data_IF_460426617958
#
_entry.id   IF_460426617958
#
_cell.length_a   1.000
_cell.length_b   1.000
_cell.length_c   1.000
_cell.angle_alpha   90.00
_cell.angle_beta   90.00
_cell.angle_gamma   90.00
#
_symmetry.space_group_name_H-M   'P 1'
#
loop_
_entity.id
_entity.type
_entity.pdbx_description
1 polymer ?
#
# COMPACT_ATOMS: atom_id res chain seq x y z
N UNK A 1 -17.75 -15.48 13.21
CA UNK A 1 -18.25 -14.39 14.56
C UNK A 1 -17.11 -13.05 14.79
N UNK A 2 -17.64 -11.82 14.61
CA UNK A 2 -16.91 -10.60 14.39
C UNK A 2 -16.57 -10.59 16.31
N UNK A 3 -15.73 -9.81 15.85
CA UNK A 3 -14.75 -9.56 17.29
C UNK A 3 -15.76 -9.05 18.34
N UNK A 4 -15.84 -9.00 19.68
CA UNK A 4 -16.54 -7.76 20.41
C UNK A 4 -15.92 -6.39 19.99
N UNK A 5 -16.96 -5.62 20.24
CA UNK A 5 -15.98 -3.87 20.01
C UNK A 5 -16.50 -3.60 17.98
N UNK A 6 -17.17 -4.45 17.48
CA UNK A 6 -17.55 -3.94 15.83
C UNK A 6 -18.32 -3.29 16.12
N UNK A 7 -18.57 -1.51 15.88
CA UNK A 7 -19.46 -0.70 16.01
C UNK A 7 -20.18 -0.11 14.30
N UNK A 8 -21.40 -0.35 13.98
CA UNK A 8 -21.85 0.24 12.81
C UNK A 8 -21.59 1.52 12.40
N UNK A 9 -21.21 2.13 11.69
CA UNK A 9 -20.61 2.94 11.24
C UNK A 9 -21.84 4.25 10.90
N UNK A 10 -23.33 3.43 10.44
CA UNK A 10 -24.82 3.70 10.21
C UNK A 10 -24.99 4.66 11.37
N UNK A 11 -25.12 4.17 12.42
CA UNK A 11 -25.13 4.97 14.04
C UNK A 11 -24.56 6.34 14.03
N UNK A 12 -23.30 6.62 13.40
CA UNK A 12 -22.42 8.18 13.31
C UNK A 12 -22.83 8.86 12.40
N UNK A 13 -23.78 8.56 11.06
CA UNK A 13 -23.68 9.01 9.80
C UNK A 13 -24.83 8.91 9.23
N UNK A 14 -26.35 8.62 9.77
CA UNK A 14 -27.56 8.73 9.37
C UNK A 14 -27.58 9.45 10.63
N UNK A 15 -28.64 10.58 10.62
CA UNK A 15 -29.62 11.65 11.08
C UNK A 15 -30.76 10.39 11.11
N UNK A 16 -30.42 10.12 13.09
CA UNK A 16 -32.12 9.28 13.25
C UNK A 16 -33.46 9.62 13.31
N UNK A 17 -33.45 10.89 12.22
CA UNK A 17 -35.00 11.22 11.74
C UNK A 17 -35.41 10.78 10.63
N UNK A 18 -34.34 10.27 9.91
CA UNK A 18 -34.88 9.71 8.15
C UNK A 18 -33.72 8.55 8.01
N UNK A 19 -34.39 6.78 9.02
CA UNK A 19 -33.65 6.31 8.88
C UNK A 19 -33.97 5.75 7.48
N UNK A 20 -34.81 5.83 6.41
CA UNK A 20 -35.58 5.27 5.17
C UNK A 20 -34.43 6.33 3.75
N UNK A 21 -33.83 6.75 3.79
CA UNK A 21 -32.91 7.93 2.75
C UNK A 21 -31.38 7.22 2.96
N UNK A 22 -31.39 5.91 3.69
CA UNK A 22 -29.82 5.18 3.62
C UNK A 22 -30.06 4.23 3.23
N UNK A 23 -29.41 4.39 2.01
CA UNK A 23 -29.80 2.71 1.39
C UNK A 23 -28.82 1.49 2.21
N UNK A 24 -29.46 0.15 1.77
CA UNK A 24 -28.80 -1.14 2.97
C UNK A 24 -27.70 -1.32 2.38
N UNK A 25 -27.07 -0.82 1.66
CA UNK A 25 -25.48 -1.13 1.27
C UNK A 25 -24.41 -0.60 1.77
N UNK A 26 -24.86 0.24 2.72
CA UNK A 26 -23.83 1.04 3.69
C UNK A 26 -23.53 0.65 4.98
N UNK A 27 -23.58 -0.87 5.23
CA UNK A 27 -23.37 -0.83 6.23
C UNK A 27 -21.21 -1.20 6.54
N UNK A 28 -21.12 -0.05 7.43
CA UNK A 28 -19.37 0.08 7.73
C UNK A 28 -19.59 0.05 8.65
N UNK A 29 -18.88 -1.08 8.83
CA UNK A 29 -18.38 -2.34 10.39
C UNK A 29 -16.94 -1.37 10.57
N UNK A 30 -16.96 -0.70 11.74
CA UNK A 30 -16.03 -0.40 12.61
C UNK A 30 -15.05 -0.76 13.53
N UNK A 31 -14.14 -1.21 13.13
CA UNK A 31 -13.63 -2.39 14.22
C UNK A 31 -12.47 -1.42 14.97
N UNK A 32 -12.02 -1.75 16.22
CA UNK A 32 -10.81 -0.96 17.16
C UNK A 32 -9.43 -1.86 16.70
N UNK A 33 -9.83 -2.75 15.61
CA UNK A 33 -8.23 -3.74 15.16
C UNK A 33 -8.36 -3.20 13.70
N UNK A 34 -6.47 -2.44 14.05
CA UNK A 34 -6.21 -2.31 12.76
C UNK A 34 -6.01 -3.43 11.52
N UNK A 35 -6.81 -3.17 10.21
CA UNK A 35 -6.50 -4.10 8.98
C UNK A 35 -5.18 -3.97 8.23
N UNK A 36 -4.79 -4.72 7.77
CA UNK A 36 -3.54 -4.98 7.27
C UNK A 36 -3.12 -3.66 6.70
N UNK A 37 -3.64 -2.82 6.02
CA UNK A 37 -2.96 -1.37 5.48
C UNK A 37 -2.97 -0.41 6.04
N UNK A 38 -3.81 -0.53 7.19
CA UNK A 38 -3.21 0.10 8.32
C UNK A 38 -2.27 -0.04 9.28
N UNK A 39 -1.96 -1.31 9.94
CA UNK A 39 -0.91 -2.06 10.14
C UNK A 39 0.25 -1.20 9.23
N UNK A 40 0.11 -1.48 8.20
CA UNK A 40 1.46 -0.98 7.28
C UNK A 40 1.80 -0.16 7.07
N UNK A 41 0.78 1.08 7.02
CA UNK A 41 1.13 2.81 7.19
C UNK A 41 1.41 2.56 8.63
N UNK A 42 1.44 2.17 9.83
CA UNK A 42 1.84 2.72 11.02
C UNK A 42 3.56 2.38 11.18
N UNK A 43 3.74 0.71 9.99
CA UNK A 43 4.97 0.95 10.38
C UNK A 43 5.80 1.61 9.21
N UNK A 44 5.13 2.40 8.27
CA UNK A 44 5.85 2.68 6.95
C UNK A 44 5.90 4.72 7.97
N UNK A 45 5.39 4.67 8.46
CA UNK A 45 5.55 5.94 9.99
C UNK A 45 6.45 6.16 10.78
N UNK A 46 6.51 4.52 11.34
CA UNK A 46 7.88 3.84 12.62
C UNK A 46 9.26 4.21 11.55
N UNK A 47 8.87 4.02 10.32
CA UNK A 47 10.30 3.96 9.23
C UNK A 47 10.64 5.13 9.18
N UNK A 48 9.71 6.72 9.44
CA UNK A 48 9.95 7.78 9.25
C UNK A 48 9.73 8.12 7.67
N UNK A 49 8.85 7.88 7.21
CA UNK A 49 7.84 7.78 5.81
C UNK A 49 6.68 8.27 6.16
N UNK A 50 6.65 9.16 5.11
CA UNK A 50 4.66 9.43 5.30
C UNK A 50 4.06 8.30 4.61
N UNK A 51 2.82 7.95 4.82
CA UNK A 51 1.73 7.23 4.66
C UNK A 51 1.85 6.59 3.31
N UNK A 52 1.73 7.83 2.21
CA UNK A 52 1.60 7.72 0.85
C UNK A 52 2.59 7.17 0.44
N UNK A 53 3.70 7.25 1.14
CA UNK A 53 5.17 6.61 0.80
C UNK A 53 5.21 5.05 1.26
N UNK A 54 4.40 4.16 1.10
CA UNK A 54 4.51 2.96 1.96
C UNK A 54 5.38 2.39 0.92
N UNK A 55 5.58 2.61 -0.63
CA UNK A 55 6.35 2.06 -1.25
C UNK A 55 7.80 1.71 -1.24
N UNK A 56 8.38 2.59 -0.10
CA UNK A 56 9.55 2.96 -0.23
C UNK A 56 9.76 1.98 1.65
N UNK A 57 8.74 1.74 2.14
CA UNK A 57 9.17 0.75 3.61
C UNK A 57 8.98 -0.97 2.73
N UNK A 58 8.37 -0.79 1.39
CA UNK A 58 8.48 -2.35 0.74
C UNK A 58 9.89 -1.82 0.58
N UNK A 59 10.32 -1.09 -0.30
CA UNK A 59 11.98 -1.20 -0.78
C UNK A 59 12.94 -1.37 0.51
N UNK A 60 12.41 -1.12 1.61
CA UNK A 60 13.24 -1.33 3.28
C UNK A 60 13.30 -2.37 3.37
N UNK A 61 12.36 -3.20 3.40
CA UNK A 61 11.98 -4.72 3.83
C UNK A 61 13.70 -5.47 3.43
N UNK A 62 13.91 -5.86 1.97
CA UNK A 62 15.18 -6.52 1.81
C UNK A 62 16.41 -6.17 2.61
N UNK A 63 16.52 -5.01 3.51
CA UNK A 63 17.33 -4.99 4.24
C UNK A 63 17.43 -5.33 5.64
N UNK A 64 16.22 -5.55 5.83
CA UNK A 64 15.93 -6.15 7.26
C UNK A 64 16.13 -7.63 7.47
N UNK A 65 16.07 -8.45 8.62
CA UNK A 65 16.11 -9.91 8.87
C UNK A 65 15.34 -10.20 9.80
N UNK A 66 14.85 -11.28 9.70
CA UNK A 66 13.59 -12.05 11.37
C UNK A 66 14.76 -12.01 12.24
N UNK A 67 13.47 -11.04 13.56
CA UNK A 67 14.35 -10.27 14.64
C UNK A 67 13.46 -10.88 15.66
N UNK A 68 13.33 -12.00 16.65
CA UNK A 68 13.00 -12.52 17.56
C UNK A 68 12.28 -12.04 18.81
N UNK A 69 12.79 -10.24 18.93
CA UNK A 69 12.47 -9.69 19.71
C UNK A 69 11.39 -8.62 19.55
N UNK A 70 11.27 -8.46 18.14
CA UNK A 70 9.81 -8.08 18.12
C UNK A 70 8.94 -9.18 17.93
N UNK A 71 8.05 -8.32 18.58
CA UNK A 71 6.24 -9.21 18.47
C UNK A 71 5.84 -9.20 17.01
N UNK A 72 4.86 -10.01 17.16
CA UNK A 72 3.66 -10.65 15.89
C UNK A 72 3.33 -9.38 15.76
N UNK A 73 3.20 -8.90 14.54
CA UNK A 73 2.07 -7.57 13.65
C UNK A 73 0.67 -8.09 13.53
N UNK A 74 0.52 -9.27 13.25
CA UNK A 74 -1.14 -9.62 13.42
C UNK A 74 -0.82 -10.86 13.98
N UNK A 75 -2.77 -10.87 14.70
CA UNK A 75 -3.10 -12.02 15.48
C UNK A 75 -4.72 -12.59 14.43
N UNK A 76 -4.65 -13.49 14.56
CA UNK A 76 -6.20 -13.95 14.03
C UNK A 76 -6.74 -12.91 12.77
N UNK A 77 -5.74 -12.57 11.96
CA UNK A 77 -6.25 -12.08 11.10
C UNK A 77 -6.16 -10.08 11.26
N UNK A 78 -5.89 -9.51 11.88
CA UNK A 78 -5.94 -8.32 12.59
C UNK A 78 -4.41 -8.13 13.36
N UNK A 79 -4.39 -6.84 12.66
CA UNK A 79 -3.75 -5.88 13.86
C UNK A 79 -3.50 -6.39 15.13
N UNK A 80 -2.30 -6.51 15.40
CA UNK A 80 -1.69 -6.81 16.83
C UNK A 80 -1.79 -5.31 17.86
N UNK A 81 -3.39 -5.21 18.91
CA UNK A 81 -3.24 -4.11 19.42
C UNK A 81 -2.23 -3.52 20.12
N UNK A 82 -1.41 -4.84 20.86
CA UNK A 82 -0.50 -4.69 21.62
C UNK A 82 0.69 -3.67 21.22
N UNK A 83 0.76 -3.75 19.70
CA UNK A 83 2.07 -2.74 18.48
C UNK A 83 1.13 -2.00 17.74
N UNK A 84 0.20 -2.32 17.44
CA UNK A 84 -1.19 -0.72 16.70
C UNK A 84 -1.97 -0.16 17.67
N UNK A 85 -1.80 1.42 17.61
CA UNK A 85 -2.84 2.33 18.27
C UNK A 85 -4.19 2.24 17.32
N UNK A 86 -5.06 1.84 17.20
CA UNK A 86 -6.24 2.81 16.25
C UNK A 86 -6.07 4.20 16.44
N UNK A 87 -6.33 4.76 15.41
CA UNK A 87 -6.02 6.61 15.10
C UNK A 87 -7.37 6.83 14.61
N UNK A 88 -8.66 6.21 14.67
CA UNK A 88 -9.67 6.62 13.68
C UNK A 88 -9.91 8.10 14.08
N UNK A 89 -10.57 8.74 12.52
CA UNK A 89 -10.40 7.79 10.96
C UNK A 89 -9.30 7.73 10.67
N UNK A 90 -8.31 8.01 11.32
CA UNK A 90 -6.95 8.30 10.30
C UNK A 90 -5.98 7.36 9.86
N UNK A 91 -6.19 6.10 10.56
CA UNK A 91 -5.79 4.72 10.43
C UNK A 91 -5.23 4.54 11.95
N UNK A 92 -3.96 4.32 12.30
CA UNK A 92 -3.04 3.26 13.45
C UNK A 92 -1.34 4.05 13.12
N UNK A 93 -1.42 4.04 14.57
CA UNK A 93 0.31 4.23 15.17
C UNK A 93 0.90 2.99 15.46
N UNK A 94 2.41 3.33 15.54
CA UNK A 94 3.03 1.81 16.53
C UNK A 94 2.98 2.57 18.00
N UNK A 95 2.55 1.18 18.55
CA UNK A 95 2.55 1.57 20.10
C UNK A 95 4.55 1.23 20.45
N UNK A 96 4.99 2.32 20.45
CA UNK A 96 6.87 2.31 20.70
C UNK A 96 6.63 2.13 22.27
N UNK A 97 6.13 2.07 22.58
CA UNK A 97 6.12 2.32 24.55
C UNK A 97 5.68 0.61 25.02
N UNK A 98 5.21 0.12 24.31
CA UNK A 98 4.66 -1.38 24.80
C UNK A 98 5.92 -2.27 24.55
N UNK A 99 7.26 -2.41 23.77
CA UNK A 99 8.28 -3.56 23.86
C UNK A 99 9.26 -2.42 24.08
N UNK A 100 10.12 -3.38 24.66
CA UNK A 100 11.58 -2.66 25.05
C UNK A 100 12.41 -2.41 24.00
N UNK A 101 12.37 -3.44 22.52
CA UNK A 101 13.27 -2.94 21.04
C UNK A 101 12.67 -1.40 20.76
N UNK A 102 11.26 -1.59 20.87
CA UNK A 102 11.08 0.20 20.34
C UNK A 102 11.46 1.43 21.21
N UNK A 103 11.21 1.15 22.37
CA UNK A 103 12.19 2.19 23.52
C UNK A 103 13.73 2.09 23.11
N UNK A 104 14.18 1.38 22.58
CA UNK A 104 15.41 1.62 22.53
C UNK A 104 16.10 1.80 21.49
N UNK A 105 15.70 1.57 20.24
CA UNK A 105 15.60 2.44 19.15
C UNK A 105 15.44 3.93 18.99
N UNK A 106 13.80 3.63 19.80
CA UNK A 106 13.69 6.05 19.81
C UNK A 106 14.51 6.43 20.37
N UNK A 107 15.06 5.72 21.74
CA UNK A 107 16.33 6.07 22.26
C UNK A 107 17.67 6.33 21.72
N UNK A 108 17.99 5.55 21.10
CA UNK A 108 18.77 5.80 20.09
C UNK A 108 18.91 7.04 18.54
N UNK A 109 17.36 6.82 18.24
CA UNK A 109 17.60 8.10 17.48
C UNK A 109 17.40 9.36 18.48
N UNK A 110 17.31 9.18 19.38
CA UNK A 110 17.16 10.53 19.92
C UNK A 110 18.57 10.73 20.20
N UNK A 111 19.47 10.25 20.88
CA UNK A 111 20.93 10.07 20.74
C UNK A 111 21.83 10.47 20.10
N UNK A 112 21.55 10.42 18.75
CA UNK A 112 21.54 10.15 17.62
C UNK A 112 21.16 11.53 17.09
N UNK A 113 20.34 12.38 17.47
CA UNK A 113 19.64 13.21 16.79
C UNK A 113 19.04 13.26 15.65
N UNK A 114 18.38 11.33 15.36
CA UNK A 114 17.76 11.15 14.18
C UNK A 114 15.96 11.30 14.25
N UNK A 115 16.04 11.89 15.57
CA UNK A 115 13.97 11.70 16.01
C UNK A 115 13.84 13.10 16.04
N UNK A 116 12.75 13.33 15.76
CA UNK A 116 11.78 14.87 16.09
C UNK A 116 10.43 14.00 16.98
N UNK A 117 9.91 14.92 17.73
CA UNK A 117 8.84 14.78 18.89
C UNK A 117 7.58 14.85 18.04
N UNK A 118 7.55 15.52 16.72
CA UNK A 118 6.27 15.89 16.19
C UNK A 118 5.78 14.95 14.84
N UNK A 119 7.62 14.32 14.11
CA UNK A 119 7.93 13.64 13.28
C UNK A 119 8.20 12.41 13.01
N UNK A 120 8.94 11.89 14.35
CA UNK A 120 9.38 10.76 14.46
C UNK A 120 10.86 10.42 14.18
N UNK A 121 11.17 9.73 13.68
CA UNK A 121 12.59 9.41 12.97
C UNK A 121 12.90 10.59 11.66
N UNK A 122 13.81 11.38 11.16
CA UNK A 122 14.40 12.28 10.47
C UNK A 122 15.45 11.88 9.93
N UNK A 123 16.40 10.61 10.10
CA UNK A 123 17.74 10.46 10.04
C UNK A 123 17.67 10.07 8.30
N UNK A 124 18.37 9.90 8.09
CA UNK A 124 19.34 9.32 6.79
C UNK A 124 19.39 7.96 6.94
N UNK A 125 20.02 7.20 8.35
CA UNK A 125 20.43 6.48 8.12
C UNK A 125 19.44 5.45 9.23
N UNK A 126 18.72 4.49 8.62
CA UNK A 126 17.98 3.79 9.14
C UNK A 126 18.64 2.94 9.89
N UNK A 127 17.73 2.77 11.14
CA UNK A 127 18.53 1.23 12.12
C UNK A 127 17.91 0.47 11.90
N UNK A 128 18.66 -0.92 12.66
CA UNK A 128 18.45 -2.09 11.98
C UNK A 128 17.01 -2.55 12.59
N UNK A 129 16.58 -2.06 13.79
CA UNK A 129 15.15 -2.30 13.82
C UNK A 129 13.84 -1.46 13.23
N UNK A 130 14.39 -0.53 12.48
CA UNK A 130 13.28 -0.03 11.01
C UNK A 130 13.69 -1.14 10.32
N UNK A 131 14.71 -1.20 9.70
CA UNK A 131 14.76 -2.57 8.66
C UNK A 131 14.59 -3.81 8.94
N UNK A 132 14.19 -4.05 10.31
CA UNK A 132 13.32 -5.71 10.70
C UNK A 132 11.97 -5.45 10.62
N UNK A 133 11.59 -4.15 11.69
CA UNK A 133 10.34 -3.53 11.04
C UNK A 133 9.32 -3.82 9.90
N UNK A 134 10.28 -3.19 8.66
CA UNK A 134 9.77 -3.54 7.15
C UNK A 134 10.21 -5.33 7.13
N UNK A 135 10.91 -5.76 7.16
CA UNK A 135 11.43 -6.53 6.40
C UNK A 135 9.82 -7.72 7.46
N UNK A 136 9.52 -7.24 8.56
CA UNK A 136 7.95 -8.00 9.16
C UNK A 136 7.15 -8.05 8.79
N UNK A 137 7.18 -6.74 9.19
CA UNK A 137 5.73 -6.12 8.46
C UNK A 137 4.89 -6.86 6.59
N UNK A 138 6.40 -6.68 5.73
CA UNK A 138 6.20 -7.41 4.91
C UNK A 138 5.73 -8.40 4.74
N UNK A 139 6.28 -9.33 5.37
CA UNK A 139 6.25 -10.71 5.47
C UNK A 139 4.95 -11.44 5.84
N UNK A 140 4.49 -10.65 7.15
CA UNK A 140 3.38 -10.82 7.81
C UNK A 140 1.83 -10.37 7.04
N UNK A 141 2.27 -9.39 6.41
CA UNK A 141 0.90 -8.51 5.70
C UNK A 141 1.03 -9.52 4.35
N UNK A 142 2.04 -10.09 3.50
CA UNK A 142 1.75 -11.14 2.63
C UNK A 142 1.20 -12.64 3.08
N UNK A 143 1.19 -13.16 4.35
CA UNK A 143 0.94 -13.90 4.77
C UNK A 143 -0.99 -14.04 4.92
N UNK A 144 -1.21 -13.18 5.68
CA UNK A 144 -2.48 -12.88 6.05
C UNK A 144 -3.28 -11.82 4.59
N UNK A 145 -2.98 -11.50 3.71
CA UNK A 145 -3.38 -11.27 2.67
C UNK A 145 -3.84 -13.49 1.76
N UNK A 146 -3.05 -13.52 2.08
CA UNK A 146 -2.83 -15.55 1.04
C UNK A 146 -4.01 -16.21 1.90
N UNK A 147 -4.03 -15.75 3.36
CA UNK A 147 -4.86 -16.56 4.12
C UNK A 147 -6.73 -15.80 3.77
N UNK A 148 -6.38 -14.77 3.18
CA UNK A 148 -7.51 -13.78 2.83
C UNK A 148 -8.04 -14.21 1.61
N UNK A 149 -7.20 -14.32 0.63
CA UNK A 149 -7.57 -14.84 -0.50
C UNK A 149 -8.00 -16.63 -0.65
N UNK A 150 -7.06 -16.90 0.14
CA UNK A 150 -7.53 -18.48 0.45
C UNK A 150 -9.29 -19.09 1.02
N UNK A 151 -9.44 -17.64 1.74
CA UNK A 151 -10.91 -18.27 2.39
C UNK A 151 -11.90 -17.49 1.94
N UNK A 152 -11.38 -16.79 0.96
CA UNK A 152 -12.53 -16.10 -0.01
C UNK A 152 -12.71 -17.10 -1.35
N UNK A 153 -11.25 -17.49 -1.59
CA UNK A 153 -11.94 -18.68 -2.13
C UNK A 153 -12.69 -19.96 -2.06
N UNK A 154 -12.09 -20.40 -0.66
CA UNK A 154 -13.07 -21.38 0.12
C UNK A 154 -14.77 -21.35 0.21
N UNK A 155 -14.80 -20.02 0.49
CA UNK A 155 -15.94 -19.26 0.59
C UNK A 155 -17.18 -19.18 -0.73
N UNK A 156 -16.44 -19.09 -1.74
CA UNK A 156 -17.24 -19.01 -3.05
C UNK A 156 -17.16 -19.60 -4.31
N UNK A 157 -16.02 -20.38 -3.98
CA UNK A 157 -15.90 -21.46 -5.36
C UNK A 157 -15.08 -20.81 -6.56
N UNK A 158 -15.14 -19.32 -6.26
CA UNK A 158 -14.67 -18.50 -7.65
C UNK A 158 -13.13 -18.16 -7.67
N UNK A 159 -12.82 -18.66 -8.72
CA UNK A 159 -11.15 -19.03 -9.41
C UNK A 159 -10.59 -17.51 -9.59
N UNK A 160 -11.81 -16.48 -9.76
CA UNK A 160 -11.12 -15.02 -10.58
C UNK A 160 -10.84 -14.30 -9.24
N UNK A 161 -9.58 -13.77 -8.66
CA UNK A 161 -9.47 -13.06 -7.57
C UNK A 161 -9.44 -11.77 -8.36
N UNK A 162 -10.18 -10.61 -8.06
CA UNK A 162 -9.53 -9.18 -7.95
C UNK A 162 -9.01 -8.15 -6.27
N UNK A 163 -7.90 -8.11 -6.71
CA UNK A 163 -7.05 -7.29 -5.25
C UNK A 163 -7.63 -5.57 -5.85
N UNK A 164 -8.09 -4.97 -5.34
CA UNK A 164 -8.08 -3.42 -4.74
C UNK A 164 -7.90 -2.12 -3.45
N UNK A 165 -7.78 -1.19 -3.64
CA UNK A 165 -7.38 -0.68 -2.70
C UNK A 165 -5.86 -0.07 -2.56
N UNK A 166 -5.31 0.66 -1.92
CA UNK A 166 -3.58 0.85 -1.74
C UNK A 166 -2.73 -0.13 -1.33
N UNK A 167 -3.08 -1.18 -0.66
CA UNK A 167 -2.47 -2.49 -0.54
C UNK A 167 -2.17 -3.50 -2.10
N UNK A 168 -2.97 -2.92 -2.99
CA UNK A 168 -2.84 -3.77 -4.06
C UNK A 168 -2.13 -3.03 -5.05
N UNK A 169 -1.25 -1.86 -4.53
CA UNK A 169 -0.09 -1.41 -5.19
C UNK A 169 1.60 -2.44 -4.75
N UNK A 170 1.27 -3.45 -3.58
CA UNK A 170 2.29 -3.94 -3.16
C UNK A 170 2.62 -5.33 -4.07
N UNK A 171 3.90 -5.56 -5.23
CA UNK A 171 3.75 -5.70 -6.45
C UNK A 171 4.85 -7.19 -5.61
N UNK A 172 5.40 -6.66 -4.86
CA UNK A 172 6.44 -8.00 -3.94
C UNK A 172 5.08 -8.80 -3.20
N UNK A 173 3.79 -8.25 -2.34
CA UNK A 173 3.28 -9.12 -1.93
C UNK A 173 2.23 -10.13 -3.12
N UNK A 174 1.81 -9.27 -4.07
CA UNK A 174 0.89 -9.92 -5.44
C UNK A 174 1.56 -10.62 -6.31
N UNK A 175 3.48 -10.71 -6.25
CA UNK A 175 3.95 -11.78 -6.56
C UNK A 175 3.83 -13.27 -6.11
N UNK A 176 3.87 -13.00 -4.27
CA UNK A 176 3.76 -14.19 -3.72
C UNK A 176 2.41 -14.76 -3.93
N UNK A 177 0.97 -13.98 -3.66
CA UNK A 177 0.05 -14.39 -4.22
C UNK A 177 -0.22 -15.40 -5.37
N UNK A 178 0.59 -15.03 -6.53
CA UNK A 178 0.99 -15.63 -7.66
C UNK A 178 1.27 -16.91 -7.55
N UNK A 179 2.81 -17.05 -6.69
CA UNK A 179 3.42 -18.03 -6.31
C UNK A 179 2.51 -18.82 -5.94
N UNK A 180 1.54 -18.50 -4.90
CA UNK A 180 0.79 -19.60 -3.99
C UNK A 180 0.06 -20.04 -4.45
N UNK A 181 -0.85 -19.46 -5.53
CA UNK A 181 -2.37 -19.78 -6.16
C UNK A 181 -1.89 -20.06 -7.89
N UNK A 182 -1.43 -20.53 -8.04
CA UNK A 182 -0.89 -21.21 -9.59
C UNK A 182 -2.40 -21.24 -10.45
N UNK A 183 -3.43 -21.92 -9.76
CA UNK A 183 -4.89 -22.48 -10.17
C UNK A 183 -5.69 -20.89 -10.09
N UNK A 184 -5.61 -20.05 -9.54
CA UNK A 184 -6.33 -18.81 -9.51
C UNK A 184 -5.75 -17.82 -10.39
N UNK A 185 -7.09 -17.15 -11.15
CA UNK A 185 -6.95 -16.08 -12.02
C UNK A 185 -6.65 -14.62 -11.26
N UNK A 186 -5.67 -14.43 -10.67
CA UNK A 186 -5.41 -12.84 -9.79
C UNK A 186 -4.67 -12.08 -10.48
N UNK A 187 -6.04 -10.68 -10.49
CA UNK A 187 -5.43 -9.60 -10.86
C UNK A 187 -5.60 -8.51 -9.84
N UNK A 188 -4.47 -8.21 -10.08
CA UNK A 188 -4.32 -6.68 -9.15
C UNK A 188 -4.76 -5.39 -10.26
N UNK A 189 -5.23 -4.65 -9.20
CA UNK A 189 -5.86 -3.28 -10.37
C UNK A 189 -4.05 -2.47 -10.48
N UNK A 190 -3.75 -1.98 -11.59
CA UNK A 190 -2.66 -1.12 -11.27
C UNK A 190 -3.12 0.08 -10.89
N UNK A 191 -4.72 0.45 -10.96
CA UNK A 191 -4.88 2.06 -10.49
C UNK A 191 -5.82 1.86 -9.36
N UNK A 192 -5.20 0.81 -8.29
CA UNK A 192 -5.91 0.39 -7.08
C UNK A 192 -6.02 1.38 -5.85
N UNK A 193 -5.43 2.11 -5.62
CA UNK A 193 -5.27 4.09 -5.02
C UNK A 193 -6.24 4.77 -5.34
N UNK A 194 -6.48 5.95 -4.56
CA UNK A 194 -7.70 6.75 -4.58
C UNK A 194 -7.88 7.56 -6.33
N UNK A 195 -6.59 7.44 -7.15
CA UNK A 195 -6.52 7.89 -8.51
C UNK A 195 -7.61 7.21 -9.29
N UNK A 196 -7.68 5.66 -8.53
CA UNK A 196 -8.93 4.90 -9.85
C UNK A 196 -9.81 5.22 -9.22
N UNK A 197 -10.56 6.22 -8.64
CA UNK A 197 -11.82 6.04 -7.96
C UNK A 197 -12.56 7.03 -8.87
N UNK A 198 -12.18 7.80 -9.73
CA UNK A 198 -12.75 8.42 -11.07
C UNK A 198 -12.78 7.56 -11.89
N UNK A 199 -12.02 6.67 -12.38
CA UNK A 199 -12.54 5.73 -13.45
C UNK A 199 -13.61 4.88 -12.71
N UNK A 200 -13.29 4.14 -11.90
CA UNK A 200 -14.32 3.47 -10.82
C UNK A 200 -15.92 3.78 -11.05
N UNK A 201 -16.09 5.19 -10.93
CA UNK A 201 -17.19 6.24 -10.49
C UNK A 201 -17.62 6.30 -11.67
N UNK A 202 -16.85 6.52 -13.24
CA UNK A 202 -17.23 6.83 -14.41
C UNK A 202 -18.21 4.86 -14.67
N UNK A 203 -17.88 4.12 -14.60
CA UNK A 203 -17.60 2.78 -14.93
C UNK A 203 -18.93 2.25 -14.09
N UNK A 204 -19.03 3.05 -13.32
CA UNK A 204 -20.27 2.96 -12.07
C UNK A 204 -21.54 3.47 -12.80
N UNK A 205 -21.65 4.68 -13.28
CA UNK A 205 -22.38 5.88 -13.89
C UNK A 205 -23.05 4.63 -15.21
N UNK A 206 -21.59 4.55 -16.41
CA UNK A 206 -22.10 3.92 -17.39
C UNK A 206 -22.89 2.43 -17.42
N UNK A 207 -22.64 1.62 -16.75
CA UNK A 207 -23.14 0.43 -15.86
C UNK A 207 -24.91 1.04 -15.56
N UNK A 208 -24.99 2.02 -14.78
CA UNK A 208 -26.35 2.04 -14.34
C UNK A 208 -27.39 2.60 -15.76
N UNK A 209 -26.63 3.45 -16.74
CA UNK A 209 -27.25 4.06 -18.05
C UNK A 209 -27.05 3.02 -18.71
N UNK A 210 -26.19 2.31 -18.84
CA UNK A 210 -26.66 0.81 -20.08
C UNK A 210 -25.52 -0.38 -19.60
N UNK A 211 -26.52 -1.14 -18.71
CA UNK A 211 -26.59 -2.36 -17.80
C UNK A 211 -26.36 -3.29 -18.98
N UNK A 212 -26.57 -3.32 -20.43
CA UNK A 212 -26.16 -4.48 -21.11
C UNK A 212 -25.04 -3.90 -21.55
N UNK A 213 -24.47 -2.98 -21.80
CA UNK A 213 -23.62 -2.66 -22.62
C UNK A 213 -21.97 -3.29 -22.55
N UNK A 214 -21.47 -4.41 -22.76
CA UNK A 214 -19.80 -4.77 -23.08
C UNK A 214 -18.86 -3.51 -22.77
N UNK A 215 -18.62 -3.18 -22.03
CA UNK A 215 -17.43 -2.34 -21.65
C UNK A 215 -16.33 -2.77 -22.22
N UNK A 216 -16.03 -3.88 -22.51
CA UNK A 216 -14.71 -4.69 -23.04
C UNK A 216 -13.71 -4.44 -22.11
N UNK A 217 -12.74 -4.83 -22.71
CA UNK A 217 -11.04 -4.86 -21.75
C UNK A 217 -10.67 -3.75 -21.92
N UNK A 218 -9.85 -3.41 -20.37
CA UNK A 218 -9.29 -1.79 -20.34
C UNK A 218 -7.87 -2.14 -21.41
N UNK A 219 -7.35 -1.82 -22.41
CA UNK A 219 -6.54 -1.87 -22.71
C UNK A 219 -5.51 -0.71 -22.49
N UNK A 220 -5.22 -0.12 -21.77
CA UNK A 220 -3.96 0.78 -21.28
C UNK A 220 -4.77 1.41 -19.70
N UNK A 221 -3.73 2.24 -19.16
CA UNK A 221 -4.12 2.66 -18.29
C UNK A 221 -3.31 4.73 -18.37
N UNK A 222 -2.95 4.38 -19.55
CA UNK A 222 -2.22 6.07 -20.00
C UNK A 222 -3.29 6.48 -20.59
N UNK A 223 -3.89 7.57 -19.89
CA UNK A 223 -4.83 8.55 -20.49
C UNK A 223 -4.15 9.95 -20.53
N UNK A 224 -2.90 10.09 -19.97
CA UNK A 224 -2.52 11.18 -20.50
C UNK A 224 -2.24 11.94 -21.78
N UNK A 225 -2.08 13.35 -22.21
CA UNK A 225 -1.91 13.25 -23.40
C UNK A 225 -0.49 13.19 -23.80
N UNK A 226 -0.70 12.55 -25.25
CA UNK A 226 0.80 12.77 -26.02
C UNK A 226 1.59 14.10 -26.21
N UNK A 227 2.33 14.14 -25.35
CA UNK A 227 3.15 15.24 -25.86
C UNK A 227 4.55 14.99 -27.09
N UNK A 228 4.79 15.65 -28.35
CA UNK A 228 5.66 15.82 -29.04
C UNK A 228 7.21 16.07 -28.64
N UNK A 229 8.31 14.88 -28.38
CA UNK A 229 9.33 15.56 -27.52
C UNK A 229 10.29 16.80 -27.95
N UNK A 230 9.80 16.96 -29.21
CA UNK A 230 10.71 18.46 -30.06
C UNK A 230 10.30 19.45 -29.14
N UNK A 231 8.62 19.38 -28.45
CA UNK A 231 8.02 20.60 -27.51
C UNK A 231 8.90 20.73 -26.00
N UNK A 232 9.60 19.59 -25.72
CA UNK A 232 9.79 19.50 -24.63
C UNK A 232 11.54 19.38 -24.20
N UNK A 233 12.13 19.37 -25.33
CA UNK A 233 13.37 19.08 -25.34
C UNK A 233 13.91 20.75 -25.20
N UNK A 234 13.59 21.77 -25.28
CA UNK A 234 14.34 22.93 -25.12
C UNK A 234 14.24 23.28 -23.69
N UNK A 235 13.87 22.12 -23.00
CA UNK A 235 13.47 22.89 -21.62
C UNK A 235 14.80 22.06 -20.20
N UNK A 236 15.64 20.93 -21.58
CA UNK A 236 16.04 20.49 -20.91
C UNK A 236 17.74 21.23 -21.26
N UNK A 237 17.71 22.11 -22.57
CA UNK A 237 19.24 22.43 -23.00
C UNK A 237 19.18 23.65 -21.76
N UNK A 238 17.74 24.06 -21.25
CA UNK A 238 18.12 25.29 -19.94
C UNK A 238 18.83 24.98 -18.82
N UNK A 239 18.64 23.68 -18.48
CA UNK A 239 19.36 23.02 -17.21
C UNK A 239 20.19 22.03 -16.98
N UNK A 240 21.48 22.65 -18.56
CA UNK A 240 22.42 22.01 -18.86
C UNK A 240 22.76 20.33 -18.67
N UNK A 241 21.20 20.15 -19.40
CA UNK A 241 20.83 18.53 -19.72
C UNK A 241 21.60 18.60 -21.41
N UNK A 242 23.02 17.46 -21.25
CA UNK A 242 22.74 16.98 -22.46
C UNK A 242 21.67 15.82 -22.93
N UNK A 243 21.06 15.54 -24.10
CA UNK A 243 20.14 15.31 -24.72
C UNK A 243 20.50 14.61 -26.36
N UNK A 244 20.65 13.42 -25.73
CA UNK A 244 21.29 12.28 -26.68
C UNK A 244 20.62 11.55 -27.27
N UNK A 245 20.49 10.92 -28.52
CA UNK A 245 19.60 10.14 -29.24
C UNK A 245 20.41 8.69 -28.45
N UNK A 246 18.93 7.32 -28.13
CA UNK A 246 20.41 6.27 -27.86
C UNK A 246 19.56 5.39 -27.84
N UNK A 247 20.01 3.62 -27.94
CA UNK A 247 19.51 2.85 -28.49
C UNK A 247 19.56 1.68 -26.95
N UNK A 248 18.62 0.84 -27.15
CA UNK A 248 18.33 -0.06 -25.74
C UNK A 248 19.76 -0.50 -25.77
N UNK A 249 20.78 -1.37 -26.60
CA UNK A 249 21.75 -1.99 -26.39
C UNK A 249 22.87 -0.52 -25.91
N UNK A 250 22.99 0.61 -26.14
CA UNK A 250 23.47 1.24 -25.55
C UNK A 250 23.12 1.77 -23.50
N UNK A 251 21.54 1.67 -23.50
CA UNK A 251 21.38 1.65 -21.76
C UNK A 251 21.67 0.34 -21.78
N UNK A 252 21.34 -0.79 -22.00
CA UNK A 252 21.90 -2.13 -21.33
C UNK A 252 23.44 -1.87 -20.90
N UNK A 253 24.68 -1.22 -21.99
CA UNK A 253 26.01 -1.37 -22.04
C UNK A 253 25.81 -0.25 -20.38
N UNK A 254 25.18 0.59 -20.18
CA UNK A 254 25.57 2.10 -19.09
C UNK A 254 25.16 1.37 -18.13
N UNK A 255 24.08 0.81 -18.00
CA UNK A 255 23.38 -0.34 -16.79
C UNK A 255 24.76 -1.55 -16.13
N UNK A 256 25.57 -2.23 -17.33
CA UNK A 256 26.24 -3.04 -16.98
C UNK A 256 27.46 -2.24 -16.90
N UNK A 257 27.54 -0.98 -17.06
CA UNK A 257 28.95 -0.24 -16.30
C UNK A 257 28.86 0.21 -14.79
N UNK A 258 27.84 -0.18 -14.70
CA UNK A 258 27.01 0.12 -13.14
C UNK A 258 26.61 1.74 -12.88
N UNK A 259 26.25 1.99 -13.93
CA UNK A 259 25.56 3.74 -14.09
C UNK A 259 23.95 3.59 -13.52
N UNK A 260 23.54 4.59 -13.20
CA UNK A 260 21.79 4.80 -13.06
C UNK A 260 20.84 5.02 -14.09
N UNK A 261 20.42 4.52 -14.47
CA UNK A 261 19.64 5.03 -15.62
C UNK A 261 17.64 4.67 -14.93
N UNK A 262 17.70 5.20 -15.48
CA UNK A 262 16.12 5.57 -15.23
C UNK A 262 15.38 5.49 -16.67
N UNK A 263 14.16 4.89 -17.10
CA UNK A 263 13.51 4.41 -18.23
C UNK A 263 12.00 4.85 -17.58
N UNK A 264 11.83 6.25 -18.60
CA UNK A 264 10.29 6.69 -18.71
C UNK A 264 9.50 6.75 -20.17
N UNK A 265 8.54 5.84 -20.00
CA UNK A 265 7.97 5.49 -21.84
C UNK A 265 6.41 5.76 -21.56
N UNK A 266 5.78 5.35 -22.88
CA UNK A 266 4.68 4.96 -22.63
C UNK A 266 3.59 6.84 -22.74
N UNK A 267 2.65 6.97 -22.31
CA UNK A 267 1.82 8.12 -22.75
C UNK A 267 1.28 8.43 -21.19
#
# INVERSE_FOLDING_TARGET
SYPLGVKSLRGLLVDEEKPEDVDEACDTILTEYPGITKCYESATRYAGFKTIDAGKLMGLSPYGQPNPDLPPFFRDGWGNRDVFIPDYPNGSYMNTQRYKIFMDDEEEMRRTGQFDEGWGFIGENYTQTQKDVAYQIQRESEQEMIKLIRKAHEMTGEKNICISGGFGLNCVANYKYWEEFPDLNIYCEPISHDGGTSIGGAYHVLNQLQPSRNLGERKSIYYGPQYDPQTYTQYFEEDFLEVTDTSYDDIAKLIRSGEIVTIFQGR
#
